data_IF_780753459359
#
_entry.id   IF_780753459359
#
_cell.length_a   1.000
_cell.length_b   1.000
_cell.length_c   1.000
_cell.angle_alpha   90.00
_cell.angle_beta   90.00
_cell.angle_gamma   90.00
#
_symmetry.space_group_name_H-M   'P 1'
#
loop_
_entity.id
_entity.type
_entity.pdbx_description
1 polymer ?
#
# COMPACT_ATOMS: atom_id res chain seq x y z
N UNK A 1 -5.02 21.15 29.08
CA UNK A 1 -4.11 22.84 29.09
C UNK A 1 -3.16 22.27 28.06
N UNK A 2 -2.13 22.55 28.90
CA UNK A 2 -0.60 22.06 28.37
C UNK A 2 -0.43 21.81 26.70
N UNK A 3 -0.87 20.26 26.66
CA UNK A 3 -1.33 19.85 25.73
C UNK A 3 -2.13 20.18 24.19
N UNK A 4 -2.89 21.09 24.93
CA UNK A 4 -3.56 21.70 23.72
C UNK A 4 -3.10 23.10 23.38
N UNK A 5 -2.07 23.72 23.88
CA UNK A 5 -1.66 24.74 23.19
C UNK A 5 0.19 24.55 23.37
N UNK A 6 1.24 23.86 24.23
CA UNK A 6 2.50 24.41 24.20
C UNK A 6 2.79 23.36 24.58
N UNK A 7 2.35 21.66 24.61
CA UNK A 7 3.43 20.57 25.21
C UNK A 7 3.83 20.03 23.44
N UNK A 8 3.42 20.45 22.77
CA UNK A 8 3.89 20.16 21.05
C UNK A 8 2.94 19.31 20.42
N UNK A 9 2.22 18.22 20.85
CA UNK A 9 1.60 17.43 19.99
C UNK A 9 0.17 18.20 19.95
N UNK A 10 -0.65 17.89 18.38
CA UNK A 10 -1.80 18.47 18.24
C UNK A 10 -2.91 18.09 19.10
N UNK A 11 -3.74 19.19 19.41
CA UNK A 11 -4.90 18.91 20.07
C UNK A 11 -6.15 18.27 19.45
N UNK A 12 -5.98 18.32 18.08
CA UNK A 12 -7.13 18.08 17.23
C UNK A 12 -7.16 16.22 17.14
N UNK A 13 -7.89 15.82 18.09
CA UNK A 13 -7.79 14.68 18.62
C UNK A 13 -9.40 13.90 17.71
N UNK A 14 -8.65 12.14 17.25
CA UNK A 14 -10.54 11.62 16.85
C UNK A 14 -11.47 11.49 18.09
N UNK A 15 -12.88 11.68 17.82
CA UNK A 15 -13.55 11.93 18.67
C UNK A 15 -14.92 10.50 18.61
N UNK A 16 -15.97 10.36 19.09
CA UNK A 16 -17.00 9.54 18.89
C UNK A 16 -16.64 7.56 18.72
N UNK A 17 -15.15 7.62 19.58
CA UNK A 17 -14.83 6.26 19.77
C UNK A 17 -13.80 5.90 18.56
N UNK A 18 -13.32 6.80 17.79
CA UNK A 18 -12.56 6.28 16.55
C UNK A 18 -10.82 6.40 17.06
N UNK A 19 -11.01 6.97 18.20
CA UNK A 19 -9.35 7.02 18.77
C UNK A 19 -8.56 5.44 18.68
N UNK A 20 -9.73 4.23 18.49
CA UNK A 20 -9.37 2.84 18.37
C UNK A 20 -8.75 2.28 17.14
N UNK A 21 -8.79 3.09 15.96
CA UNK A 21 -7.96 2.62 14.46
C UNK A 21 -7.55 4.52 14.17
N UNK A 22 -7.62 5.82 14.91
CA UNK A 22 -7.28 6.65 13.83
C UNK A 22 -6.58 7.43 14.75
N UNK A 23 -5.40 7.85 14.32
CA UNK A 23 -4.11 8.85 15.28
C UNK A 23 -4.72 10.40 15.12
N UNK A 24 -3.80 11.32 16.51
CA UNK A 24 -4.14 12.79 16.42
C UNK A 24 -3.68 13.16 14.98
N UNK A 25 -4.45 14.51 14.99
CA UNK A 25 -3.89 14.67 13.78
C UNK A 25 -2.19 15.05 13.42
N UNK A 26 -1.48 14.63 12.73
CA UNK A 26 0.04 15.03 12.63
C UNK A 26 0.52 14.88 11.25
N UNK A 27 1.83 15.60 11.12
CA UNK A 27 2.47 15.76 9.74
C UNK A 27 2.30 14.34 8.72
N UNK A 28 2.07 13.68 8.86
CA UNK A 28 1.63 12.46 7.58
C UNK A 28 -0.15 12.41 7.25
N UNK A 29 -0.25 13.03 7.97
CA UNK A 29 -2.09 13.54 7.21
C UNK A 29 -2.26 14.15 5.93
N UNK A 30 -1.09 15.41 5.83
CA UNK A 30 -0.53 15.82 4.93
C UNK A 30 0.22 15.15 4.08
N UNK A 31 0.78 13.88 4.11
CA UNK A 31 1.45 13.40 2.53
C UNK A 31 1.26 12.15 1.96
N UNK A 32 1.14 11.95 0.96
CA UNK A 32 0.79 10.87 -0.04
C UNK A 32 1.88 9.69 0.02
N UNK A 33 1.78 8.71 0.87
CA UNK A 33 2.64 7.50 0.82
C UNK A 33 3.11 7.02 -0.64
N UNK A 34 3.30 6.96 -1.70
CA UNK A 34 3.44 6.34 -2.95
C UNK A 34 4.42 5.25 -2.80
N UNK A 35 3.64 3.97 -3.06
CA UNK A 35 5.05 2.40 -3.44
C UNK A 35 5.13 2.55 -4.85
N UNK A 36 6.50 2.65 -5.02
CA UNK A 36 6.64 2.80 -6.61
C UNK A 36 7.43 1.26 -6.87
N UNK A 37 7.49 0.39 -7.55
CA UNK A 37 7.83 -1.21 -7.98
C UNK A 37 8.44 -1.04 -9.20
N UNK A 38 9.52 -1.20 -9.51
CA UNK A 38 10.31 -1.59 -10.68
C UNK A 38 10.74 -3.25 -10.87
N UNK A 39 10.30 -3.82 -11.93
CA UNK A 39 11.29 -5.53 -11.72
C UNK A 39 12.25 -5.32 -13.60
N UNK A 40 13.27 -5.83 -13.37
CA UNK A 40 14.29 -6.08 -14.17
C UNK A 40 13.26 -7.46 -14.87
N UNK A 41 13.97 -7.85 -16.37
CA UNK A 41 13.84 -9.50 -16.35
C UNK A 41 13.92 -10.44 -15.07
N UNK A 42 15.31 -10.19 -14.69
CA UNK A 42 15.14 -11.17 -13.75
C UNK A 42 14.69 -11.74 -12.91
N UNK A 43 13.98 -10.19 -12.68
CA UNK A 43 13.27 -10.11 -11.32
C UNK A 43 11.92 -11.12 -11.51
N UNK A 44 11.25 -10.85 -12.90
CA UNK A 44 10.22 -10.95 -13.87
C UNK A 44 9.84 -12.49 -13.64
N UNK A 45 11.47 -12.99 -13.93
CA UNK A 45 11.56 -14.48 -14.62
C UNK A 45 11.31 -15.22 -13.04
N UNK A 46 11.85 -14.44 -11.82
CA UNK A 46 11.54 -15.16 -10.74
C UNK A 46 10.31 -15.18 -10.04
N UNK A 47 9.59 -14.31 -10.35
CA UNK A 47 8.23 -13.71 -9.50
C UNK A 47 6.75 -14.23 -10.38
N UNK A 48 7.43 -13.88 -11.78
CA UNK A 48 6.27 -14.25 -12.58
C UNK A 48 5.50 -15.33 -12.73
N UNK A 49 5.95 -16.43 -13.03
CA UNK A 49 5.47 -17.80 -12.74
C UNK A 49 4.31 -18.12 -11.55
N UNK A 50 4.65 -17.69 -10.01
CA UNK A 50 4.24 -17.51 -9.22
C UNK A 50 2.86 -16.77 -9.35
N UNK A 51 2.83 -15.38 -10.08
CA UNK A 51 1.71 -14.64 -10.11
C UNK A 51 0.51 -14.87 -10.91
N UNK A 52 1.57 -15.45 -12.18
CA UNK A 52 0.84 -16.24 -13.37
C UNK A 52 -0.27 -17.54 -12.50
N UNK A 53 0.21 -17.95 -11.65
CA UNK A 53 -0.52 -19.49 -11.28
C UNK A 53 -1.17 -18.81 -10.17
N UNK A 54 -1.20 -17.70 -8.91
CA UNK A 54 -2.01 -17.03 -8.30
C UNK A 54 -3.25 -16.27 -9.56
N UNK A 55 -3.17 -15.82 -10.55
CA UNK A 55 -3.88 -15.11 -10.99
C UNK A 55 -4.80 -16.38 -11.32
N UNK A 56 -4.35 -17.14 -12.19
CA UNK A 56 -5.26 -18.22 -12.56
C UNK A 56 -6.46 -18.70 -11.45
N UNK A 57 -5.28 -19.20 -10.65
CA UNK A 57 -6.84 -19.77 -9.24
C UNK A 57 -7.55 -18.93 -9.19
N UNK A 58 -7.52 -17.59 -8.98
CA UNK A 58 -8.05 -16.51 -8.67
C UNK A 58 -9.30 -15.79 -9.92
N UNK A 59 -9.26 -17.01 -10.83
CA UNK A 59 -9.97 -16.45 -12.16
C UNK A 59 -9.49 -15.26 -13.03
N UNK A 60 -8.48 -14.65 -12.39
CA UNK A 60 -8.17 -13.34 -13.37
C UNK A 60 -7.26 -13.68 -14.27
N UNK A 61 -7.76 -13.57 -15.50
CA UNK A 61 -7.27 -14.16 -16.90
C UNK A 61 -6.90 -13.25 -17.84
N UNK A 62 -7.27 -11.67 -17.35
CA UNK A 62 -6.25 -10.98 -17.86
C UNK A 62 -5.19 -10.40 -17.15
N UNK A 63 -4.74 -10.60 -16.04
CA UNK A 63 -3.92 -10.36 -15.11
C UNK A 63 -2.75 -11.88 -15.35
N UNK A 64 -3.23 -12.90 -15.51
CA UNK A 64 -2.51 -14.30 -15.96
C UNK A 64 -1.91 -14.04 -17.44
N UNK A 65 -3.10 -13.95 -18.14
CA UNK A 65 -2.45 -13.65 -19.63
C UNK A 65 -1.23 -11.89 -19.74
N UNK A 66 -1.49 -10.90 -18.75
CA UNK A 66 -0.25 -9.92 -19.24
C UNK A 66 0.78 -10.40 -18.78
N UNK A 67 1.01 -11.53 -17.72
CA UNK A 67 2.19 -11.54 -17.08
C UNK A 67 2.69 -12.96 -17.70
N UNK A 68 1.88 -13.79 -18.59
CA UNK A 68 2.43 -14.65 -19.14
C UNK A 68 2.95 -14.45 -20.61
N UNK A 69 2.32 -12.99 -21.40
CA UNK A 69 3.41 -12.34 -22.34
C UNK A 69 4.38 -11.75 -21.90
N UNK A 70 4.55 -11.34 -20.80
CA UNK A 70 6.04 -10.72 -20.65
C UNK A 70 6.93 -11.81 -20.32
N UNK A 71 6.29 -12.99 -19.93
CA UNK A 71 7.32 -14.07 -20.01
C UNK A 71 7.76 -14.72 -20.85
N UNK A 72 7.10 -14.69 -21.59
CA UNK A 72 7.34 -15.16 -23.58
C UNK A 72 8.31 -14.40 -23.86
N UNK A 73 8.10 -13.31 -23.66
CA UNK A 73 8.64 -11.78 -24.82
C UNK A 73 10.52 -12.26 -24.34
#
# INVERSE_FOLDING_TARGET
>A
VLVDYVAGPSHTMPTGGTARFASLLNVLDFFKIVSVIGLNEAALQAIGPAAETLANAEGLTGHAAAVARRLRS
#
